data_IF_843794338692
#
_entry.id   IF_843794338692
#
_cell.length_a   1.000
_cell.length_b   1.000
_cell.length_c   1.000
_cell.angle_alpha   90.00
_cell.angle_beta   90.00
_cell.angle_gamma   90.00
#
_symmetry.space_group_name_H-M   'P 1'
#
loop_
_entity.id
_entity.type
_entity.pdbx_description
1 polymer ?
#
# COMPACT_ATOMS: atom_id res chain seq x y z
N UNK A 1 -2.52 11.44 -47.89
CA UNK A 1 -3.91 10.67 -47.84
C UNK A 1 -4.67 11.32 -46.42
N UNK A 2 -6.10 11.85 -47.01
CA UNK A 2 -6.86 12.18 -46.08
C UNK A 2 -8.33 11.52 -45.93
N UNK A 3 -8.56 11.10 -44.57
CA UNK A 3 -9.51 10.02 -44.20
C UNK A 3 -10.55 10.53 -43.30
N UNK A 4 -11.95 11.02 -43.93
CA UNK A 4 -13.01 11.95 -43.12
C UNK A 4 -13.95 10.67 -42.47
N UNK A 5 -13.39 9.12 -42.57
CA UNK A 5 -14.05 8.23 -41.24
C UNK A 5 -14.05 8.17 -39.49
N UNK A 6 -14.80 7.71 -39.15
CA UNK A 6 -14.41 7.73 -37.77
C UNK A 6 -13.90 6.67 -36.93
N UNK A 7 -12.91 6.29 -37.74
CA UNK A 7 -11.83 4.69 -37.74
C UNK A 7 -10.44 4.95 -37.69
N UNK A 8 -9.68 4.26 -36.94
CA UNK A 8 -8.51 3.80 -37.13
C UNK A 8 -7.98 3.64 -38.32
N UNK A 9 -6.43 4.34 -39.11
CA UNK A 9 -5.95 3.46 -40.25
C UNK A 9 -4.76 2.60 -40.17
N UNK A 10 -4.68 1.63 -40.03
CA UNK A 10 -3.83 0.41 -40.47
C UNK A 10 -3.46 0.55 -41.72
N UNK A 11 -1.71 0.93 -41.79
CA UNK A 11 -0.70 0.35 -42.99
C UNK A 11 -0.78 -1.61 -42.40
N UNK A 12 -0.95 -2.05 -43.13
CA UNK A 12 -1.22 -3.49 -42.97
C UNK A 12 0.51 -4.06 -43.73
N UNK A 13 1.41 -5.07 -43.61
CA UNK A 13 2.64 -5.37 -43.37
C UNK A 13 2.07 -6.58 -45.31
N UNK A 14 1.14 -6.80 -45.77
CA UNK A 14 0.96 -7.96 -46.58
C UNK A 14 1.42 -6.93 -48.44
N UNK A 15 1.81 -5.82 -48.39
CA UNK A 15 2.18 -5.34 -49.40
C UNK A 15 3.57 -5.17 -49.14
N UNK A 16 4.91 -5.20 -47.88
CA UNK A 16 5.97 -4.64 -47.79
C UNK A 16 6.87 -6.30 -48.17
N UNK A 17 7.88 -6.19 -49.21
CA UNK A 17 8.78 -7.03 -49.24
C UNK A 17 10.34 -6.26 -48.19
N UNK A 18 11.02 -7.48 -47.89
CA UNK A 18 12.69 -6.66 -46.86
C UNK A 18 13.56 -5.17 -47.90
N UNK A 19 12.75 -5.19 -48.87
CA UNK A 19 13.04 -3.93 -49.07
C UNK A 19 12.89 -2.65 -48.86
N UNK A 20 13.14 -1.63 -47.94
CA UNK A 20 12.74 -0.32 -47.42
C UNK A 20 11.47 -0.01 -48.55
N UNK A 21 10.27 0.83 -47.58
CA UNK A 21 9.56 1.59 -47.97
C UNK A 21 9.76 2.87 -47.70
N UNK A 22 9.84 4.16 -48.54
CA UNK A 22 9.94 5.44 -47.80
C UNK A 22 8.29 6.59 -48.31
N UNK A 23 8.17 7.02 -46.90
CA UNK A 23 7.23 8.09 -47.45
C UNK A 23 7.36 9.10 -47.48
N UNK A 24 7.97 10.00 -48.13
CA UNK A 24 8.25 11.35 -48.15
C UNK A 24 7.25 12.54 -47.91
N UNK A 25 6.20 11.88 -48.39
CA UNK A 25 4.73 13.10 -48.19
C UNK A 25 4.06 13.55 -46.82
N UNK A 26 4.00 14.61 -46.26
CA UNK A 26 3.35 14.82 -44.99
C UNK A 26 2.43 14.15 -44.87
N UNK A 27 2.43 13.58 -43.87
CA UNK A 27 1.48 12.86 -42.63
C UNK A 27 0.79 13.47 -41.34
N UNK A 28 -0.59 13.16 -41.47
CA UNK A 28 -1.21 13.78 -40.13
C UNK A 28 -2.29 12.76 -39.42
N UNK A 29 -1.90 12.66 -38.13
CA UNK A 29 -2.12 11.86 -37.07
C UNK A 29 -3.53 12.47 -36.52
N UNK A 30 -4.48 12.18 -37.57
CA UNK A 30 -5.79 13.07 -37.11
C UNK A 30 -6.77 11.97 -36.63
N UNK A 31 -6.55 10.65 -36.77
CA UNK A 31 -6.70 9.41 -35.50
C UNK A 31 -5.36 8.70 -35.27
N UNK A 32 -6.14 7.55 -34.42
CA UNK A 32 -4.63 6.72 -33.96
C UNK A 32 -4.29 6.03 -35.67
N UNK A 33 -3.19 5.70 -35.58
CA UNK A 33 -2.51 5.42 -36.98
C UNK A 33 -1.44 3.88 -36.24
N UNK A 34 -2.06 2.68 -36.83
CA UNK A 34 -1.36 1.81 -36.68
C UNK A 34 -0.25 1.37 -37.75
N UNK A 35 0.98 1.30 -37.83
CA UNK A 35 2.18 0.84 -38.71
C UNK A 35 2.28 -0.78 -38.37
N UNK A 36 1.67 -1.55 -38.91
CA UNK A 36 1.98 -3.04 -38.91
C UNK A 36 3.03 -3.57 -40.41
N UNK A 37 3.86 -3.77 -39.67
CA UNK A 37 5.29 -3.80 -40.47
C UNK A 37 6.19 -4.65 -39.75
N UNK A 38 6.65 -5.99 -40.90
CA UNK A 38 7.47 -6.55 -40.50
C UNK A 38 8.44 -6.80 -41.26
N UNK A 39 8.78 -5.52 -42.11
CA UNK A 39 10.18 -5.02 -43.07
C UNK A 39 11.10 -3.92 -42.52
N UNK A 40 11.35 -2.75 -43.67
CA UNK A 40 11.48 -1.68 -43.27
C UNK A 40 10.63 -0.66 -43.64
N UNK A 41 10.21 0.37 -42.99
CA UNK A 41 9.57 1.38 -43.18
C UNK A 41 10.06 3.10 -42.98
N UNK A 42 10.66 3.70 -43.49
CA UNK A 42 11.03 4.89 -43.43
C UNK A 42 10.57 5.96 -43.61
N UNK A 43 10.13 6.64 -43.04
CA UNK A 43 9.08 8.01 -42.84
C UNK A 43 10.13 9.29 -42.84
N UNK A 44 10.24 10.09 -44.18
CA UNK A 44 10.85 11.11 -44.34
C UNK A 44 10.05 12.65 -44.46
N UNK A 45 8.84 12.26 -44.69
CA UNK A 45 7.69 13.44 -44.34
C UNK A 45 7.65 13.77 -42.68
N UNK A 46 6.96 15.06 -42.73
CA UNK A 46 6.79 15.85 -41.68
C UNK A 46 5.41 14.97 -40.88
N UNK A 47 5.44 14.33 -39.98
CA UNK A 47 4.35 13.55 -38.90
C UNK A 47 3.71 14.80 -38.15
N UNK A 48 2.69 14.82 -38.26
CA UNK A 48 1.83 16.08 -37.72
C UNK A 48 0.49 15.23 -36.84
N UNK A 49 -0.13 16.45 -35.79
CA UNK A 49 -1.45 15.57 -35.37
C UNK A 49 -1.03 15.35 -34.07
N UNK A 50 -2.33 14.72 -33.43
CA UNK A 50 -2.75 14.50 -31.98
C UNK A 50 -2.96 13.32 -31.23
N UNK A 51 -3.35 12.34 -32.00
CA UNK A 51 -3.67 10.98 -31.91
C UNK A 51 -2.04 10.18 -31.79
N UNK A 52 -2.13 8.68 -31.63
CA UNK A 52 -1.08 7.97 -31.53
C UNK A 52 -0.67 7.74 -32.81
N UNK A 53 0.66 7.44 -32.64
CA UNK A 53 1.40 6.42 -33.57
C UNK A 53 1.57 4.78 -33.13
N UNK A 54 1.54 4.46 -33.42
CA UNK A 54 0.79 2.68 -32.96
C UNK A 54 1.90 2.01 -33.67
N UNK A 55 2.88 1.20 -33.29
CA UNK A 55 3.87 -0.15 -33.58
C UNK A 55 3.74 -1.45 -33.29
N UNK A 56 3.50 -2.20 -34.47
CA UNK A 56 3.52 -3.41 -34.64
C UNK A 56 3.77 -4.46 -35.55
N UNK A 57 4.10 -5.58 -35.61
CA UNK A 57 4.73 -6.16 -36.62
C UNK A 57 6.37 -6.36 -36.64
N UNK A 58 6.71 -7.36 -36.69
CA UNK A 58 8.29 -7.93 -36.39
C UNK A 58 9.62 -6.44 -36.86
N UNK A 59 9.19 -5.56 -38.05
CA UNK A 59 10.01 -4.84 -38.59
C UNK A 59 10.00 -3.69 -37.65
N UNK A 60 10.69 -2.89 -38.82
CA UNK A 60 11.34 -1.49 -37.97
C UNK A 60 10.40 -0.16 -39.11
N UNK A 61 9.85 0.92 -38.25
CA UNK A 61 9.83 1.92 -38.63
C UNK A 61 10.40 2.92 -38.24
N UNK A 62 11.06 3.97 -38.93
CA UNK A 62 12.21 5.02 -38.89
C UNK A 62 11.43 6.07 -39.03
N UNK A 63 11.45 6.91 -38.13
CA UNK A 63 10.87 8.28 -38.25
C UNK A 63 12.25 9.40 -38.54
N UNK A 64 12.26 9.84 -39.54
CA UNK A 64 13.79 10.99 -40.27
C UNK A 64 13.25 12.07 -40.64
N UNK A 65 11.70 12.57 -40.86
CA UNK A 65 11.50 13.97 -41.12
C UNK A 65 11.09 14.77 -40.13
N UNK A 66 11.14 15.81 -39.58
CA UNK A 66 10.75 16.88 -38.87
C UNK A 66 9.58 16.64 -38.45
N UNK A 67 9.01 16.05 -37.03
CA UNK A 67 8.16 15.64 -36.76
C UNK A 67 7.35 16.62 -35.53
N UNK A 68 6.07 16.70 -35.54
CA UNK A 68 5.61 18.21 -34.51
C UNK A 68 4.22 17.05 -33.98
N UNK A 69 3.95 15.70 -33.77
CA UNK A 69 2.66 15.29 -33.43
C UNK A 69 2.88 15.66 -31.97
N UNK A 70 1.64 15.45 -31.15
CA UNK A 70 1.71 15.36 -29.56
C UNK A 70 0.81 14.23 -29.16
N UNK A 71 0.53 13.18 -29.84
CA UNK A 71 -0.30 11.41 -29.48
C UNK A 71 1.04 10.92 -28.81
N UNK A 72 0.58 10.03 -28.21
CA UNK A 72 1.52 8.85 -27.61
C UNK A 72 2.39 8.18 -28.81
N UNK A 73 3.61 7.61 -28.72
CA UNK A 73 4.32 6.63 -29.41
C UNK A 73 4.29 5.43 -28.72
N UNK A 74 3.32 4.66 -29.28
CA UNK A 74 3.62 3.07 -28.76
C UNK A 74 3.83 1.98 -29.06
N UNK A 75 5.02 1.46 -28.80
CA UNK A 75 5.83 0.07 -29.41
C UNK A 75 5.10 -1.20 -29.20
N UNK A 76 3.60 -1.91 -29.63
CA UNK A 76 3.68 -3.10 -29.01
C UNK A 76 4.63 -4.63 -30.09
N UNK A 77 5.51 -4.07 -30.50
CA UNK A 77 5.92 -5.17 -31.68
C UNK A 77 7.32 -4.70 -32.33
N UNK A 78 8.52 -5.13 -32.32
CA UNK A 78 9.23 -4.76 -33.73
C UNK A 78 10.28 -3.33 -33.02
N UNK A 79 10.62 -2.43 -33.77
CA UNK A 79 11.07 -1.36 -33.51
C UNK A 79 10.88 -0.41 -34.22
N UNK A 80 10.45 0.78 -33.43
CA UNK A 80 10.44 2.31 -33.53
C UNK A 80 11.60 2.70 -33.18
N UNK A 81 12.20 3.21 -34.57
CA UNK A 81 13.57 4.12 -34.63
C UNK A 81 13.44 5.65 -34.54
N UNK A 82 14.05 6.24 -33.83
CA UNK A 82 14.19 7.89 -34.08
C UNK A 82 15.35 8.39 -34.59
N UNK A 83 15.69 8.53 -35.82
CA UNK A 83 16.51 8.96 -36.44
C UNK A 83 17.21 10.36 -36.66
N UNK A 84 17.11 11.16 -35.62
CA UNK A 84 17.27 12.38 -35.25
C UNK A 84 16.58 12.94 -34.53
N UNK A 85 17.03 13.98 -33.53
CA UNK A 85 16.27 15.35 -32.87
C UNK A 85 14.98 15.51 -33.33
N UNK A 86 14.77 15.70 -34.54
CA UNK A 86 13.74 16.87 -34.88
C UNK A 86 12.53 15.58 -35.28
N UNK A 87 13.11 14.03 -35.31
CA UNK A 87 12.09 13.33 -35.67
C UNK A 87 11.50 12.74 -34.55
N UNK A 88 11.71 12.67 -32.92
CA UNK A 88 10.72 12.58 -32.03
C UNK A 88 9.50 13.27 -31.75
N UNK A 89 9.49 14.46 -32.32
CA UNK A 89 7.75 14.57 -32.21
C UNK A 89 8.23 15.63 -30.91
N UNK A 90 6.23 16.41 -30.33
CA UNK A 90 6.50 17.12 -29.96
C UNK A 90 6.03 16.48 -28.45
N UNK A 91 5.22 14.98 -28.73
CA UNK A 91 4.73 14.38 -26.98
C UNK A 91 5.83 13.72 -27.12
N UNK A 92 6.15 13.33 -25.76
CA UNK A 92 6.82 12.67 -24.99
C UNK A 92 6.47 11.39 -24.14
N UNK A 93 5.43 11.24 -24.23
CA UNK A 93 4.86 9.91 -23.60
C UNK A 93 4.79 8.94 -24.77
N UNK A 94 5.52 7.89 -24.06
CA UNK A 94 5.60 6.14 -25.02
C UNK A 94 5.36 5.26 -23.89
N UNK A 95 5.14 4.31 -24.74
CA UNK A 95 4.45 2.81 -24.17
C UNK A 95 5.42 1.73 -25.31
N UNK A 96 6.10 0.50 -24.72
CA UNK A 96 6.86 -0.29 -24.99
C UNK A 96 6.71 -1.52 -24.35
N UNK A 97 6.15 -2.70 -24.83
CA UNK A 97 6.15 -3.82 -24.73
C UNK A 97 7.24 -4.66 -25.10
N UNK A 98 6.96 -5.97 -23.81
CA UNK A 98 8.14 -6.86 -23.78
C UNK A 98 9.00 -7.23 -24.58
N UNK A 99 8.22 -7.26 -26.42
CA UNK A 99 9.35 -7.52 -27.13
C UNK A 99 9.29 -6.63 -28.09
N UNK A 100 9.26 -5.92 -28.19
CA UNK A 100 9.21 -4.39 -28.68
C UNK A 100 10.29 -3.36 -28.18
N UNK A 101 11.06 -2.70 -29.14
CA UNK A 101 12.63 -1.13 -29.16
C UNK A 101 11.96 -0.18 -29.20
N UNK A 102 12.33 1.22 -28.88
CA UNK A 102 12.42 2.26 -28.75
C UNK A 102 13.84 2.62 -29.08
N UNK A 103 14.10 2.55 -30.43
CA UNK A 103 15.31 2.85 -30.60
C UNK A 103 16.13 4.12 -31.03
N UNK A 104 15.97 5.21 -30.04
CA UNK A 104 17.07 6.52 -30.12
C UNK A 104 18.37 6.89 -30.13
N UNK A 105 19.35 5.93 -29.90
CA UNK A 105 20.86 5.76 -30.76
C UNK A 105 21.37 6.96 -31.42
N UNK A 106 20.71 7.55 -32.56
CA UNK A 106 20.97 8.83 -33.52
C UNK A 106 20.35 10.34 -32.77
N UNK A 107 19.76 9.82 -32.19
CA UNK A 107 19.79 11.40 -31.36
C UNK A 107 20.94 11.91 -30.30
N UNK A 108 20.49 13.18 -30.10
CA UNK A 108 22.05 13.71 -29.71
C UNK A 108 21.74 14.38 -28.37
N UNK A 109 20.44 14.68 -27.86
CA UNK A 109 19.67 14.86 -26.54
C UNK A 109 19.20 13.91 -25.97
N UNK A 110 19.02 13.86 -25.11
CA UNK A 110 18.27 12.65 -24.28
C UNK A 110 17.09 12.29 -24.40
N UNK A 111 16.06 12.01 -24.64
CA UNK A 111 14.76 11.64 -24.43
C UNK A 111 14.17 12.19 -23.16
N UNK A 112 13.55 13.97 -23.25
CA UNK A 112 12.96 14.14 -21.85
C UNK A 112 11.56 13.83 -21.81
N UNK A 113 10.99 13.44 -21.06
CA UNK A 113 9.60 12.83 -20.56
C UNK A 113 9.30 14.00 -19.48
N UNK A 114 8.01 14.61 -19.91
CA UNK A 114 7.89 16.06 -19.21
C UNK A 114 7.14 15.74 -18.28
N UNK A 115 6.92 16.63 -17.04
CA UNK A 115 5.89 16.65 -16.10
C UNK A 115 4.83 16.00 -16.06
N UNK A 116 4.51 16.21 -17.17
CA UNK A 116 2.76 16.01 -17.20
C UNK A 116 2.41 14.53 -18.86
N UNK A 117 3.59 13.68 -18.90
CA UNK A 117 3.86 12.41 -19.52
C UNK A 117 4.25 11.12 -18.77
N UNK A 118 4.08 10.04 -19.66
CA UNK A 118 4.20 9.30 -19.04
C UNK A 118 5.38 8.27 -19.80
N UNK A 119 6.33 7.64 -19.23
CA UNK A 119 7.14 6.73 -20.22
C UNK A 119 6.81 5.21 -19.65
N UNK A 120 6.39 4.50 -20.46
CA UNK A 120 6.24 2.80 -20.01
C UNK A 120 6.98 2.17 -20.62
N UNK A 121 8.17 1.34 -20.04
CA UNK A 121 9.13 0.70 -20.60
C UNK A 121 8.89 -0.72 -20.04
N UNK A 122 8.42 -1.86 -20.98
CA UNK A 122 8.63 -3.20 -20.32
C UNK A 122 9.24 -3.84 -21.33
N UNK A 123 9.45 -3.17 -22.34
CA UNK A 123 10.43 -3.98 -23.57
C UNK A 123 11.61 -3.36 -23.81
N UNK A 124 12.55 -2.75 -24.27
CA UNK A 124 13.70 -2.27 -24.85
C UNK A 124 13.49 -1.02 -25.08
N UNK A 125 14.67 0.27 -24.62
CA UNK A 125 14.61 1.52 -25.09
C UNK A 125 16.34 1.58 -25.32
N UNK A 126 16.65 1.54 -26.55
CA UNK A 126 18.16 2.18 -26.58
C UNK A 126 18.29 3.67 -26.45
N UNK A 127 19.36 4.00 -25.92
CA UNK A 127 19.35 5.47 -25.38
C UNK A 127 19.24 6.09 -24.05
N UNK A 128 19.47 7.36 -23.99
CA UNK A 128 19.77 8.55 -22.69
C UNK A 128 18.27 8.66 -22.66
N UNK A 129 17.76 8.91 -21.58
CA UNK A 129 16.59 8.99 -20.49
C UNK A 129 16.72 10.05 -19.83
N UNK A 130 16.02 11.18 -19.74
CA UNK A 130 15.70 12.30 -18.79
C UNK A 130 14.35 12.11 -18.50
N UNK A 131 14.20 12.01 -16.97
CA UNK A 131 12.46 11.83 -16.58
C UNK A 131 12.49 12.76 -15.73
N UNK A 132 11.50 14.02 -16.46
CA UNK A 132 10.74 15.15 -15.36
C UNK A 132 9.50 14.94 -15.34
N UNK A 133 8.86 13.77 -16.26
CA UNK A 133 7.08 13.35 -15.43
C UNK A 133 7.47 11.72 -14.54
N UNK A 134 6.84 11.09 -15.42
CA UNK A 134 6.74 9.83 -14.79
C UNK A 134 7.79 9.03 -15.47
N UNK A 135 7.70 7.61 -14.88
CA UNK A 135 8.56 6.37 -15.44
C UNK A 135 8.22 5.01 -15.01
N UNK A 136 7.67 4.23 -15.08
CA UNK A 136 6.77 3.00 -14.91
C UNK A 136 7.40 1.58 -15.92
N UNK A 137 7.76 0.65 -15.44
CA UNK A 137 7.62 -0.95 -16.25
C UNK A 137 9.14 -1.84 -15.29
N UNK A 138 9.27 -2.75 -15.91
CA UNK A 138 9.78 -3.91 -15.69
C UNK A 138 11.01 -4.19 -17.02
N UNK A 139 10.79 -3.13 -17.70
CA UNK A 139 11.96 -3.99 -19.27
C UNK A 139 13.09 -3.15 -19.22
N UNK A 140 13.81 -2.92 -20.32
CA UNK A 140 15.16 -2.73 -20.34
C UNK A 140 15.54 -1.37 -21.04
N UNK A 141 16.61 -0.39 -20.10
CA UNK A 141 17.31 0.88 -20.94
C UNK A 141 18.43 0.77 -20.80
N UNK A 142 18.77 0.40 -22.42
CA UNK A 142 20.45 0.77 -22.82
C UNK A 142 21.09 1.96 -22.91
N UNK A 143 21.00 2.52 -21.26
CA UNK A 143 21.99 4.06 -21.60
C UNK A 143 21.36 5.02 -20.58
N UNK A 144 21.45 5.80 -19.90
CA UNK A 144 21.58 6.56 -18.62
C UNK A 144 20.35 7.00 -18.14
N UNK A 145 19.63 6.98 -17.11
CA UNK A 145 18.63 7.62 -16.69
C UNK A 145 19.17 8.84 -15.55
N UNK A 146 18.39 10.10 -16.29
CA UNK A 146 18.32 10.98 -14.94
C UNK A 146 17.03 11.39 -14.50
N UNK A 147 16.91 10.84 -13.31
CA UNK A 147 15.12 11.53 -13.04
C UNK A 147 15.59 12.60 -12.50
N UNK A 148 14.59 13.70 -12.78
CA UNK A 148 14.38 15.36 -12.53
C UNK A 148 13.85 15.62 -10.95
N UNK A 149 14.10 16.70 -10.23
CA UNK A 149 13.28 17.50 -9.32
C UNK A 149 11.90 17.28 -9.55
N UNK A 150 10.88 16.54 -8.55
CA UNK A 150 9.95 16.27 -9.21
C UNK A 150 8.88 15.04 -9.81
N UNK A 151 10.02 14.28 -10.31
CA UNK A 151 9.67 13.31 -11.22
C UNK A 151 9.60 12.11 -10.41
N UNK A 152 8.99 10.97 -10.77
CA UNK A 152 8.56 9.38 -10.05
C UNK A 152 9.08 8.87 -11.27
N UNK A 153 9.39 7.85 -10.47
CA UNK A 153 10.07 6.76 -10.93
C UNK A 153 9.56 5.06 -10.25
N UNK A 154 8.94 4.23 -11.00
CA UNK A 154 8.01 2.91 -10.05
C UNK A 154 8.39 1.95 -11.40
N UNK A 155 9.62 1.36 -10.86
CA UNK A 155 9.61 0.14 -11.35
C UNK A 155 8.52 -1.07 -11.64
N UNK A 156 8.03 -1.60 -11.97
CA UNK A 156 6.87 -2.34 -12.12
C UNK A 156 6.71 -3.65 -10.63
N UNK A 157 5.63 -3.96 -10.32
CA UNK A 157 5.00 -4.78 -9.12
C UNK A 157 5.64 -5.96 -9.73
N UNK A 158 5.91 -5.99 -10.32
CA UNK A 158 6.45 -7.83 -10.82
C UNK A 158 7.72 -8.33 -11.54
N UNK A 159 8.90 -7.01 -11.41
CA UNK A 159 9.75 -7.69 -12.34
C UNK A 159 10.74 -6.56 -11.72
N UNK A 160 12.11 -6.46 -12.75
CA UNK A 160 13.50 -5.42 -13.00
C UNK A 160 13.26 -4.77 -13.64
N UNK A 161 13.53 -3.38 -13.38
CA UNK A 161 13.72 -2.20 -13.96
C UNK A 161 15.17 -2.80 -14.75
N UNK A 162 15.85 -2.34 -15.85
CA UNK A 162 17.33 -2.68 -16.36
C UNK A 162 17.88 -1.33 -16.27
N UNK A 163 18.68 -0.91 -16.16
CA UNK A 163 19.40 0.46 -16.65
C UNK A 163 20.45 0.38 -17.08
N UNK A 164 21.36 0.02 -18.44
CA UNK A 164 22.66 -0.38 -18.33
C UNK A 164 24.04 0.60 -18.08
N UNK A 165 23.89 1.95 -18.30
CA UNK A 165 24.56 3.43 -17.56
C UNK A 165 23.80 3.64 -16.50
N UNK A 166 24.09 5.23 -16.22
CA UNK A 166 23.95 5.41 -15.19
C UNK A 166 22.79 5.70 -14.79
N UNK A 167 22.60 5.68 -13.45
CA UNK A 167 20.65 6.45 -12.44
C UNK A 167 21.15 7.61 -11.96
N UNK A 168 20.75 8.52 -11.88
CA UNK A 168 20.56 9.39 -11.04
C UNK A 168 19.78 9.75 -10.56
N UNK A 169 18.90 10.00 -9.29
CA UNK A 169 17.74 10.72 -8.67
C UNK A 169 17.87 11.70 -7.87
N UNK A 170 17.60 12.98 -8.80
CA UNK A 170 17.66 14.52 -8.37
C UNK A 170 16.99 14.94 -7.20
N UNK A 171 17.22 15.83 -6.38
CA UNK A 171 16.62 16.38 -5.05
C UNK A 171 15.00 16.71 -5.54
N UNK A 172 14.34 15.86 -4.66
CA UNK A 172 12.66 15.72 -4.62
C UNK A 172 12.35 14.90 -6.05
N UNK A 173 12.95 14.13 -6.38
CA UNK A 173 12.40 13.21 -7.23
C UNK A 173 11.95 12.17 -6.35
N UNK A 174 11.26 11.33 -7.32
CA UNK A 174 10.77 10.09 -6.18
C UNK A 174 11.01 8.50 -6.76
N UNK A 175 11.42 7.49 -5.86
CA UNK A 175 11.50 6.03 -6.21
C UNK A 175 10.67 5.11 -5.68
N UNK A 176 9.73 4.73 -5.92
CA UNK A 176 8.75 3.71 -5.22
C UNK A 176 9.33 2.50 -5.57
N UNK A 177 9.44 1.42 -4.54
CA UNK A 177 9.30 0.08 -4.20
C UNK A 177 8.37 -0.39 -3.83
N UNK A 178 7.86 -1.83 -4.46
CA UNK A 178 6.03 -2.09 -3.37
C UNK A 178 7.05 -3.51 -2.71
N UNK A 179 6.79 -4.08 -1.06
CA UNK A 179 7.28 -4.94 -0.72
C UNK A 179 6.06 -5.67 -0.19
N UNK A 180 6.16 -6.99 -0.73
CA UNK A 180 5.04 -8.27 -0.66
C UNK A 180 5.63 -9.16 0.20
N UNK A 181 6.99 -9.58 0.10
CA UNK A 181 7.56 -10.53 1.05
C UNK A 181 8.91 -10.59 0.24
N UNK A 182 9.75 -11.47 0.56
CA UNK A 182 10.85 -11.83 0.46
C UNK A 182 11.32 -12.44 -1.01
N UNK A 183 10.52 -12.97 -1.98
CA UNK A 183 11.16 -13.65 -3.35
C UNK A 183 11.01 -12.56 -3.80
N UNK A 184 12.11 -11.93 -4.60
CA UNK A 184 12.15 -10.66 -6.07
C UNK A 184 11.31 -11.38 -6.69
N UNK A 185 10.76 -10.19 -7.80
CA UNK A 185 10.79 -9.91 -8.79
C UNK A 185 8.63 -11.06 -8.95
N UNK A 186 8.67 -11.32 -7.94
CA UNK A 186 7.52 -12.42 -7.18
C UNK A 186 6.33 -11.16 -6.40
N UNK A 187 7.51 -11.29 -5.28
CA UNK A 187 6.98 -10.08 -4.39
C UNK A 187 7.30 -8.79 -3.74
N UNK A 188 8.47 -8.51 -4.55
CA UNK A 188 8.70 -7.15 -4.35
C UNK A 188 9.37 -6.96 -6.14
N UNK A 189 9.61 -5.68 -6.29
CA UNK A 189 10.14 -5.19 -8.12
C UNK A 189 11.47 -4.68 -7.26
N UNK A 190 12.57 -4.84 -8.09
CA UNK A 190 13.68 -4.39 -7.95
C UNK A 190 14.13 -3.51 -9.41
N UNK A 191 15.18 -2.71 -9.11
CA UNK A 191 15.96 -2.29 -9.85
C UNK A 191 17.31 -2.57 -10.77
N UNK A 192 18.00 -2.57 -11.59
CA UNK A 192 19.18 -3.14 -11.65
C UNK A 192 19.72 -2.08 -12.71
N UNK A 193 21.59 -1.53 -11.78
CA UNK A 193 22.02 -0.55 -12.53
C UNK A 193 23.43 -1.31 -12.91
N UNK A 194 23.63 -0.84 -14.19
CA UNK A 194 24.67 -1.42 -14.80
C UNK A 194 26.25 -0.41 -14.76
N UNK A 195 25.89 1.04 -14.53
CA UNK A 195 26.67 2.11 -14.08
C UNK A 195 27.02 2.57 -12.72
N UNK A 196 26.74 3.93 -12.91
CA UNK A 196 27.42 4.92 -11.18
C UNK A 196 25.79 5.13 -10.87
N UNK A 197 25.45 5.12 -9.48
CA UNK A 197 24.12 5.44 -9.01
C UNK A 197 24.24 6.51 -8.31
N UNK A 198 24.14 7.60 -8.62
CA UNK A 198 23.34 8.87 -7.65
C UNK A 198 22.32 8.81 -7.20
N UNK A 199 22.68 9.48 -5.84
CA UNK A 199 21.15 10.08 -4.81
C UNK A 199 21.12 10.61 -4.14
N UNK A 200 20.00 11.65 -4.32
CA UNK A 200 19.61 13.03 -3.60
C UNK A 200 18.30 12.78 -3.25
N UNK A 201 17.23 12.24 -4.25
CA UNK A 201 15.83 11.62 -3.93
C UNK A 201 15.14 11.42 -2.49
N UNK A 202 14.00 10.84 -2.88
CA UNK A 202 13.16 10.55 -1.75
C UNK A 202 12.87 9.25 -1.74
N UNK A 203 12.79 7.96 -1.24
CA UNK A 203 12.11 6.71 -1.26
C UNK A 203 10.76 6.66 -1.00
N UNK A 204 10.03 6.05 -1.54
CA UNK A 204 8.67 5.60 -1.58
C UNK A 204 8.72 4.18 -1.45
N UNK A 205 8.18 3.68 -0.19
CA UNK A 205 7.63 1.90 -0.21
C UNK A 205 6.18 2.04 -0.10
N UNK A 206 5.74 0.78 -0.57
CA UNK A 206 4.56 0.11 -0.57
C UNK A 206 4.59 -0.73 0.03
N UNK A 207 3.82 -1.71 1.00
CA UNK A 207 3.59 -2.65 1.77
C UNK A 207 2.03 -2.93 2.03
N UNK A 208 2.07 -4.19 1.67
CA UNK A 208 0.77 -5.06 1.52
C UNK A 208 0.87 -6.40 2.50
N UNK A 209 1.85 -6.38 3.44
CA UNK A 209 1.70 -7.69 4.38
C UNK A 209 2.41 -7.62 5.64
N UNK A 210 2.45 -8.55 6.87
CA UNK A 210 2.80 -8.85 7.91
C UNK A 210 5.00 -8.54 7.76
N UNK A 211 5.46 -7.78 7.42
CA UNK A 211 6.85 -8.37 7.61
C UNK A 211 7.13 -8.92 8.82
N UNK A 212 8.27 -9.56 8.76
CA UNK A 212 8.77 -10.52 10.18
C UNK A 212 10.32 -9.45 10.37
N UNK A 213 10.62 -9.72 11.40
CA UNK A 213 12.03 -9.73 11.65
C UNK A 213 12.93 -10.37 10.94
N UNK A 214 13.83 -9.94 10.57
CA UNK A 214 15.12 -10.57 9.33
C UNK A 214 14.53 -11.22 8.39
N UNK A 215 13.55 -10.68 7.65
CA UNK A 215 13.43 -10.15 5.96
C UNK A 215 14.24 -8.99 5.40
N UNK A 216 14.92 -9.60 4.39
CA UNK A 216 15.61 -8.63 3.61
C UNK A 216 15.51 -8.93 1.97
N UNK A 217 15.60 -7.56 1.63
CA UNK A 217 14.87 -7.25 0.18
C UNK A 217 16.42 -6.18 -0.01
N UNK A 218 16.30 -6.68 -1.65
CA UNK A 218 17.60 -5.92 -2.48
C UNK A 218 16.64 -5.12 -3.32
N UNK A 219 16.63 -3.62 -3.04
CA UNK A 219 15.76 -2.93 -3.96
C UNK A 219 16.47 -2.49 -5.09
N UNK A 220 17.37 -2.28 -5.69
CA UNK A 220 18.71 -1.62 -6.37
C UNK A 220 20.01 -2.29 -6.19
N UNK A 221 19.92 -3.23 -7.20
CA UNK A 221 21.10 -4.52 -7.75
C UNK A 221 22.23 -3.21 -8.63
N UNK A 222 23.08 -2.74 -7.87
CA UNK A 222 24.42 -1.83 -8.59
C UNK A 222 25.79 -3.10 -9.18
N UNK A 223 26.09 -2.70 -10.15
CA UNK A 223 27.30 -3.84 -10.54
C UNK A 223 28.54 -4.04 -9.56
N UNK A 224 29.22 -4.83 -9.25
CA UNK A 224 30.49 -4.82 -8.51
C UNK A 224 31.49 -4.15 -8.71
N UNK A 225 31.77 -3.24 -9.63
CA UNK A 225 32.64 -2.03 -10.31
C UNK A 225 32.14 -1.02 -9.82
N UNK A 226 30.99 -0.94 -9.99
CA UNK A 226 30.41 1.12 -10.11
C UNK A 226 30.08 1.65 -8.77
N UNK A 227 30.25 3.00 -8.45
CA UNK A 227 29.60 3.46 -6.57
C UNK A 227 28.59 3.69 -7.04
N UNK A 228 28.01 4.05 -5.72
CA UNK A 228 27.07 4.51 -4.59
C UNK A 228 27.43 5.40 -4.34
N UNK A 229 27.08 6.90 -4.64
CA UNK A 229 27.29 8.36 -4.62
C UNK A 229 26.00 8.81 -3.83
N UNK A 230 25.64 9.34 -2.43
CA UNK A 230 24.56 9.45 -2.05
C UNK A 230 24.03 9.29 -1.17
N UNK A 231 22.65 9.25 -0.83
CA UNK A 231 21.55 8.39 -0.14
C UNK A 231 20.46 8.78 -0.48
N UNK A 232 19.93 8.46 -0.34
CA UNK A 232 18.13 8.48 -0.24
C UNK A 232 17.92 9.29 0.87
N UNK A 233 17.36 10.15 0.82
CA UNK A 233 17.13 11.53 1.63
C UNK A 233 16.70 11.42 2.77
N UNK A 234 17.21 11.80 3.90
CA UNK A 234 16.94 11.23 5.48
C UNK A 234 17.13 9.95 5.58
N UNK A 235 17.90 9.32 5.14
CA UNK A 235 17.67 7.70 5.36
C UNK A 235 19.70 7.50 4.98
N UNK A 236 20.53 7.59 6.00
CA UNK A 236 21.90 7.33 5.32
C UNK A 236 21.96 6.02 5.82
N UNK A 237 23.31 5.83 5.95
CA UNK A 237 23.41 4.10 5.70
C UNK A 237 23.56 3.64 7.70
N UNK A 238 22.29 2.38 7.57
CA UNK A 238 21.84 2.33 8.23
C UNK A 238 20.83 2.87 9.09
N UNK A 239 20.19 3.66 8.67
CA UNK A 239 19.13 4.34 8.93
C UNK A 239 17.56 3.92 9.05
N UNK A 240 16.79 4.18 9.44
CA UNK A 240 15.76 3.38 9.47
C UNK A 240 14.20 4.22 8.93
N UNK A 241 13.33 3.28 8.39
CA UNK A 241 11.93 3.58 7.93
C UNK A 241 10.88 2.69 9.27
N UNK A 242 10.23 3.32 10.18
CA UNK A 242 9.28 3.02 10.63
C UNK A 242 8.34 1.96 9.86
N UNK A 243 7.74 1.03 9.68
CA UNK A 243 6.76 0.24 9.13
C UNK A 243 5.61 -0.56 9.76
N UNK A 244 5.57 0.09 11.14
CA UNK A 244 4.41 -0.36 12.09
C UNK A 244 4.58 -2.04 13.24
N UNK A 245 4.03 -2.50 13.92
CA UNK A 245 4.51 -3.56 14.66
C UNK A 245 5.57 -3.31 15.15
N UNK A 246 6.14 -2.27 15.85
CA UNK A 246 7.64 -2.28 16.13
C UNK A 246 8.48 -2.81 15.31
N UNK A 247 8.56 -2.83 14.18
CA UNK A 247 9.30 -3.03 13.19
C UNK A 247 9.47 -2.23 12.20
N UNK A 248 10.74 -1.63 11.85
CA UNK A 248 11.45 -0.73 10.98
C UNK A 248 12.32 -1.60 10.18
N UNK A 249 12.31 -1.05 8.30
CA UNK A 249 13.64 -1.05 7.43
C UNK A 249 14.55 -0.75 7.57
N UNK A 250 15.85 -1.04 8.09
CA UNK A 250 16.92 -0.44 7.78
C UNK A 250 17.55 -0.98 6.55
N UNK A 251 17.86 0.32 6.04
CA UNK A 251 18.49 0.26 5.21
C UNK A 251 20.25 0.14 5.26
N UNK A 252 20.60 -0.23 4.13
CA UNK A 252 22.44 -0.63 4.03
C UNK A 252 22.88 -0.31 2.13
N UNK A 253 23.75 0.70 2.16
CA UNK A 253 23.93 0.56 0.42
C UNK A 253 25.52 0.41 0.49
N UNK A 254 25.77 -1.00 1.32
CA UNK A 254 26.71 -1.56 1.44
C UNK A 254 25.86 -3.54 1.01
N UNK A 255 25.04 -3.48 0.99
CA UNK A 255 24.15 -4.63 0.21
C UNK A 255 24.95 -5.77 -1.02
N UNK A 256 24.81 -7.13 -0.80
CA UNK A 256 25.46 -7.19 -1.74
C UNK A 256 24.77 -8.39 -2.04
N UNK A 257 23.38 -8.44 -3.23
CA UNK A 257 22.58 -8.85 -3.65
C UNK A 257 23.13 -9.41 -4.91
N UNK A 258 23.99 -9.40 -5.85
CA UNK A 258 24.72 -9.35 -7.23
C UNK A 258 25.07 -11.14 -6.67
N UNK A 259 26.11 -10.94 -6.01
CA UNK A 259 26.83 -11.89 -5.21
C UNK A 259 28.39 -11.33 -5.58
N UNK A 260 28.89 -10.06 -5.64
CA UNK A 260 29.88 -9.73 -6.59
C UNK A 260 30.69 -9.69 -5.37
N UNK A 261 32.53 -8.90 -5.29
CA UNK A 261 33.37 -8.79 -4.97
C UNK A 261 33.57 -7.85 -3.66
N UNK A 262 32.02 -6.71 -4.34
CA UNK A 262 32.00 -5.88 -3.27
C UNK A 262 30.84 -5.42 -2.94
N UNK A 263 30.00 -5.19 -1.77
CA UNK A 263 28.56 -4.89 -1.71
C UNK A 263 28.72 -3.10 -1.63
N UNK A 264 27.98 -3.03 -3.26
CA UNK A 264 27.16 -1.60 -2.98
C UNK A 264 25.76 -1.64 -3.98
N UNK A 265 25.46 -2.70 -3.25
CA UNK A 265 23.62 -2.31 -3.74
C UNK A 265 23.06 -1.79 -2.68
N UNK A 266 21.74 -1.79 -2.85
CA UNK A 266 20.82 -1.03 -1.88
C UNK A 266 19.53 -2.02 -1.58
N UNK A 267 20.12 -2.59 -0.42
CA UNK A 267 19.24 -3.46 0.72
C UNK A 267 18.46 -3.17 1.95
N UNK A 268 17.74 -3.57 2.07
CA UNK A 268 16.95 -3.36 3.60
C UNK A 268 16.67 -4.68 4.49
N UNK A 269 16.67 -4.30 5.59
CA UNK A 269 16.32 -5.63 6.77
C UNK A 269 15.50 -4.94 7.72
N UNK A 270 14.34 -6.10 7.91
CA UNK A 270 13.68 -5.50 9.15
C UNK A 270 14.32 -6.07 9.67
N UNK A 271 14.18 -4.83 10.47
CA UNK A 271 14.73 -4.69 12.38
C UNK A 271 13.99 -4.92 13.30
N UNK A 272 13.92 -5.05 14.46
CA UNK A 272 13.35 -4.40 16.17
C UNK A 272 13.21 -2.75 15.77
N UNK A 273 12.56 -1.83 15.72
CA UNK A 273 12.17 -0.44 15.42
C UNK A 273 13.09 0.02 17.22
N UNK A 274 14.04 0.35 16.85
CA UNK A 274 14.68 1.16 18.07
C UNK A 274 14.62 2.89 18.06
N UNK A 275 14.59 2.99 17.25
CA UNK A 275 13.81 4.48 16.80
C UNK A 275 12.67 5.38 17.34
N UNK A 276 11.35 4.92 17.22
CA UNK A 276 9.96 5.43 17.50
C UNK A 276 9.46 4.99 18.89
N UNK A 277 8.69 5.51 19.26
CA UNK A 277 7.54 5.11 20.67
C UNK A 277 6.45 4.33 20.36
N UNK A 278 5.84 3.39 21.26
CA UNK A 278 4.56 2.81 20.75
C UNK A 278 4.04 2.71 21.76
N UNK A 279 2.74 3.31 21.45
CA UNK A 279 1.92 3.59 22.91
C UNK A 279 0.64 2.65 22.56
N UNK A 280 0.67 1.43 23.27
CA UNK A 280 -0.32 0.60 23.47
C UNK A 280 -1.21 1.26 24.14
N UNK A 281 -2.91 1.01 23.98
CA UNK A 281 -4.03 1.05 25.02
C UNK A 281 -4.81 -0.35 25.25
N UNK A 282 -4.54 -1.09 26.40
CA UNK A 282 -5.56 -1.97 26.68
C UNK A 282 -7.00 -1.96 27.74
N UNK A 283 -7.93 -2.08 28.01
CA UNK A 283 -8.81 -1.64 28.55
C UNK A 283 -9.41 -2.31 29.61
N UNK A 284 -9.98 -2.38 31.14
CA UNK A 284 -10.80 -3.01 31.75
C UNK A 284 -11.82 -2.29 32.01
N UNK A 285 -12.89 -2.68 31.84
CA UNK A 285 -14.59 -2.58 32.04
C UNK A 285 -15.33 -3.23 32.36
N UNK A 286 -16.57 -3.13 33.55
CA UNK A 286 -17.18 -3.81 33.38
C UNK A 286 -18.07 -4.82 32.77
N UNK A 287 -18.11 -6.33 32.75
CA UNK A 287 -18.93 -6.66 31.65
C UNK A 287 -20.65 -6.20 31.66
N UNK A 288 -21.06 -6.32 32.86
CA UNK A 288 -22.60 -5.40 32.88
C UNK A 288 -22.82 -4.58 34.20
N UNK A 289 -23.57 -3.57 34.34
CA UNK A 289 -23.91 -3.06 35.31
C UNK A 289 -25.61 -2.74 35.54
N UNK A 290 -25.80 -2.59 36.75
CA UNK A 290 -27.15 -2.21 37.14
C UNK A 290 -27.39 -0.87 36.42
N UNK A 291 -28.42 -0.62 36.10
CA UNK A 291 -29.77 0.14 35.49
C UNK A 291 -29.47 1.55 36.51
N UNK A 292 -29.16 2.71 36.23
CA UNK A 292 -28.64 3.44 36.79
C UNK A 292 -27.79 3.58 38.14
N UNK A 293 -26.18 2.93 37.96
CA UNK A 293 -25.92 2.60 38.99
C UNK A 293 -24.30 3.22 38.03
N UNK A 294 -23.66 3.74 39.30
CA UNK A 294 -22.20 4.15 38.74
C UNK A 294 -21.13 3.03 38.56
N UNK A 295 -20.02 3.16 37.47
CA UNK A 295 -19.50 2.40 36.84
C UNK A 295 -17.99 2.95 36.59
N UNK A 296 -17.11 2.45 36.42
CA UNK A 296 -16.05 3.13 35.88
C UNK A 296 -15.09 2.51 34.49
N UNK A 297 -14.49 2.71 33.75
CA UNK A 297 -14.00 1.97 32.75
C UNK A 297 -12.24 3.03 32.70
N UNK A 298 -11.40 1.51 32.81
CA UNK A 298 -10.46 1.76 33.11
C UNK A 298 -9.19 1.53 31.51
N UNK A 299 -8.46 2.65 31.10
CA UNK A 299 -7.93 2.70 30.01
C UNK A 299 -6.37 2.32 30.61
N UNK A 300 -5.37 1.31 30.64
CA UNK A 300 -3.92 1.76 30.37
C UNK A 300 -3.21 1.76 29.21
N UNK A 301 -2.48 2.56 29.73
CA UNK A 301 -1.53 3.42 28.26
C UNK A 301 0.03 2.71 29.28
N UNK A 302 0.54 1.87 28.22
CA UNK A 302 1.89 1.23 28.13
C UNK A 302 2.40 1.99 26.74
N UNK A 303 3.58 2.56 27.19
CA UNK A 303 4.82 2.76 26.55
C UNK A 303 5.58 1.38 25.67
N UNK A 304 5.34 1.01 24.36
CA UNK A 304 6.00 -0.91 24.28
C UNK A 304 7.26 -0.70 23.96
N UNK A 305 8.04 0.38 23.69
CA UNK A 305 8.77 0.62 22.42
C UNK A 305 9.65 1.75 22.10
N UNK A 306 10.93 2.08 21.57
CA UNK A 306 12.07 1.90 22.47
C UNK A 306 12.20 3.09 23.06
N UNK A 307 11.60 4.00 22.71
CA UNK A 307 11.85 5.33 23.25
C UNK A 307 10.71 5.67 24.28
N UNK A 308 11.33 6.98 24.94
CA UNK A 308 10.14 7.90 25.78
C UNK A 308 9.02 8.33 24.96
N UNK A 309 8.17 8.00 24.99
CA UNK A 309 6.67 9.04 24.14
C UNK A 309 6.58 10.41 24.79
N UNK A 310 6.49 11.39 23.66
CA UNK A 310 6.16 12.82 24.15
C UNK A 310 4.76 12.37 24.41
N UNK A 311 4.72 13.78 25.18
CA UNK A 311 3.05 14.26 25.67
C UNK A 311 2.00 13.70 24.62
N UNK A 312 1.12 13.32 25.19
CA UNK A 312 -0.20 12.50 24.25
C UNK A 312 -1.64 13.18 24.76
N UNK A 313 -2.47 12.66 24.30
CA UNK A 313 -3.83 12.76 24.69
C UNK A 313 -5.18 11.82 24.75
N UNK A 314 -5.63 10.30 25.34
CA UNK A 314 -6.25 9.57 25.20
C UNK A 314 -7.56 10.91 24.56
N UNK A 315 -7.50 10.70 23.22
CA UNK A 315 -9.53 10.91 23.15
C UNK A 315 -10.33 9.91 23.07
N UNK A 316 -11.74 10.43 23.64
CA UNK A 316 -13.07 9.06 23.58
C UNK A 316 -14.08 9.90 23.08
N UNK A 317 -14.54 9.54 22.17
CA UNK A 317 -16.21 9.82 22.02
C UNK A 317 -17.65 9.35 23.23
N UNK A 318 -17.56 10.43 23.64
CA UNK A 318 -18.65 9.94 24.69
C UNK A 318 -19.85 9.37 24.21
N UNK A 319 -20.52 7.97 25.13
CA UNK A 319 -21.59 7.54 24.36
C UNK A 319 -22.97 8.19 25.17
N UNK A 320 -23.80 8.29 23.65
CA UNK A 320 -24.66 9.25 24.01
C UNK A 320 -25.90 8.71 25.22
N UNK A 321 -25.92 7.03 25.21
CA UNK A 321 -26.68 6.64 26.08
C UNK A 321 -26.35 6.41 27.40
N UNK A 322 -25.01 7.04 28.07
CA UNK A 322 -24.57 7.27 29.13
C UNK A 322 -24.19 8.53 30.02
N UNK A 323 -24.39 8.87 31.50
CA UNK A 323 -24.06 10.28 31.74
C UNK A 323 -22.63 10.19 32.61
N UNK A 324 -21.48 11.13 31.32
CA UNK A 324 -20.53 11.25 31.99
C UNK A 324 -19.91 11.85 32.85
N UNK A 325 -19.23 11.57 33.95
CA UNK A 325 -19.40 12.41 35.32
C UNK A 325 -17.64 12.85 35.52
N UNK A 326 -17.06 12.26 34.62
CA UNK A 326 -15.32 13.03 34.49
C UNK A 326 -14.16 11.65 34.50
N UNK A 327 -12.93 12.16 34.09
CA UNK A 327 -11.84 11.66 34.39
C UNK A 327 -10.83 11.50 35.26
N UNK A 328 -10.22 10.43 35.15
CA UNK A 328 -8.90 10.97 36.45
C UNK A 328 -7.70 10.40 35.67
N UNK A 329 -6.84 10.78 35.25
CA UNK A 329 -6.63 12.09 35.33
C UNK A 329 -8.33 13.21 34.48
N UNK A 330 -7.87 13.71 35.18
CA UNK A 330 -9.01 14.95 34.56
C UNK A 330 -8.59 15.31 33.01
N UNK A 331 -9.94 15.54 32.19
CA UNK A 331 -9.94 15.81 30.57
C UNK A 331 -10.80 17.00 30.48
N UNK A 332 -10.88 17.17 29.43
CA UNK A 332 -12.03 18.23 28.83
C UNK A 332 -12.59 18.01 28.27
N UNK A 333 -13.74 18.03 27.98
CA UNK A 333 -15.08 17.73 26.81
C UNK A 333 -15.02 18.95 26.04
N UNK A 334 -15.42 18.92 24.48
CA UNK A 334 -15.54 19.54 23.68
C UNK A 334 -16.97 19.03 22.83
N UNK A 335 -18.05 19.37 22.63
CA UNK A 335 -19.11 18.59 22.01
C UNK A 335 -19.17 17.22 22.85
N UNK A 336 -18.83 16.22 22.12
CA UNK A 336 -19.05 14.97 22.37
C UNK A 336 -17.67 14.23 22.56
N UNK A 337 -16.47 14.79 22.48
CA UNK A 337 -15.16 14.49 22.31
C UNK A 337 -14.63 15.19 23.89
N UNK A 338 -14.33 13.75 25.00
CA UNK A 338 -13.17 13.92 25.57
C UNK A 338 -11.96 13.81 25.42
N UNK A 339 -11.28 14.60 25.81
CA UNK A 339 -9.76 14.74 25.62
C UNK A 339 -8.82 14.73 26.87
N UNK A 340 -8.29 13.78 27.13
CA UNK A 340 -7.49 13.71 28.66
C UNK A 340 -6.19 13.27 28.07
N UNK A 341 -5.36 14.45 28.62
CA UNK A 341 -3.91 14.64 28.57
C UNK A 341 -2.94 13.35 29.19
N UNK A 342 -1.96 12.90 28.64
CA UNK A 342 -1.05 12.01 29.12
C UNK A 342 -0.09 12.53 28.64
N UNK A 343 0.98 12.46 30.07
CA UNK A 343 2.23 12.91 30.52
C UNK A 343 2.90 11.92 29.60
N UNK A 344 4.68 12.59 28.98
CA UNK A 344 5.29 11.82 28.31
C UNK A 344 5.16 10.66 29.39
N UNK A 345 5.73 9.07 28.83
CA UNK A 345 5.82 7.60 29.21
C UNK A 345 7.17 7.27 29.43
N UNK A 346 8.10 7.27 29.84
CA UNK A 346 9.66 6.25 29.26
C UNK A 346 9.05 5.06 29.07
N UNK A 347 10.27 4.45 28.39
CA UNK A 347 10.10 3.12 27.98
C UNK A 347 9.67 2.21 28.81
N UNK A 348 8.73 1.48 28.54
CA UNK A 348 8.28 -0.24 29.34
C UNK A 348 7.66 0.98 30.39
N UNK A 349 7.14 2.22 30.40
CA UNK A 349 6.18 2.30 31.66
C UNK A 349 5.10 2.26 31.32
N UNK A 350 3.99 2.29 31.81
CA UNK A 350 2.57 2.28 32.01
C UNK A 350 1.56 3.72 32.70
N UNK A 351 0.81 4.32 32.30
CA UNK A 351 -0.02 5.30 32.92
C UNK A 351 -1.52 4.55 32.96
N UNK A 352 -2.30 4.76 34.06
CA UNK A 352 -4.06 4.80 33.97
C UNK A 352 -5.07 6.15 33.43
N UNK A 353 -6.00 5.74 32.79
CA UNK A 353 -6.85 6.90 32.38
C UNK A 353 -8.34 6.15 32.86
N UNK A 354 -9.03 6.67 34.06
CA UNK A 354 -9.95 5.69 34.48
C UNK A 354 -11.45 7.03 34.14
N UNK A 355 -12.14 6.70 33.13
CA UNK A 355 -13.71 7.52 33.25
C UNK A 355 -14.84 6.61 34.27
N UNK A 356 -15.32 7.93 34.63
CA UNK A 356 -16.24 7.44 35.36
C UNK A 356 -17.62 8.08 34.35
N UNK A 357 -18.66 6.89 34.87
CA UNK A 357 -20.38 7.23 34.31
C UNK A 357 -21.46 6.43 35.41
N UNK A 358 -22.60 7.36 35.03
CA UNK A 358 -23.92 6.44 35.37
C UNK A 358 -24.62 5.58 33.97
N UNK A 359 -24.90 4.76 34.36
CA UNK A 359 -25.42 3.84 33.40
C UNK A 359 -26.88 4.42 33.00
N UNK A 360 -27.71 4.16 32.04
CA UNK A 360 -28.96 4.88 32.00
C UNK A 360 -29.86 4.00 32.63
N UNK A 361 -31.17 4.72 32.60
CA UNK A 361 -32.42 3.84 33.15
C UNK A 361 -33.39 3.08 32.63
N UNK A 362 -32.61 2.57 31.29
CA UNK A 362 -33.52 1.29 30.51
C UNK A 362 -31.89 0.52 30.07
N UNK A 363 -32.48 -1.05 30.35
CA UNK A 363 -31.99 -1.74 29.64
C UNK A 363 -30.82 -1.55 28.03
N UNK A 364 -29.73 -1.38 28.04
CA UNK A 364 -29.03 -1.60 26.36
C UNK A 364 -27.43 -2.04 26.50
N UNK A 365 -26.81 -1.38 26.40
CA UNK A 365 -25.12 -1.86 25.77
C UNK A 365 -24.76 0.25 25.85
N UNK A 366 -23.49 0.13 26.88
CA UNK A 366 -22.85 1.37 26.30
C UNK A 366 -21.15 0.98 25.79
N UNK A 367 -20.94 1.89 24.73
CA UNK A 367 -20.03 1.02 24.11
C UNK A 367 -18.70 2.59 24.25
N UNK A 368 -17.79 2.16 24.59
CA UNK A 368 -16.70 3.60 24.88
C UNK A 368 -15.30 2.95 23.37
N UNK A 369 -14.93 3.75 22.73
CA UNK A 369 -13.91 3.82 21.78
C UNK A 369 -13.29 4.84 21.83
N UNK A 370 -12.01 4.41 22.57
CA UNK A 370 -10.72 5.80 23.12
C UNK A 370 -9.96 5.32 21.04
N UNK A 371 -9.22 6.20 21.01
CA UNK A 371 -7.85 6.06 20.76
C UNK A 371 -6.35 7.14 21.30
N UNK A 372 -5.17 6.46 21.44
CA UNK A 372 -4.35 7.60 21.81
C UNK A 372 -3.98 8.64 20.77
N UNK A 373 -3.71 9.28 20.56
CA UNK A 373 -3.20 10.54 20.03
C UNK A 373 -1.70 10.95 20.47
N UNK A 374 -0.53 10.71 19.64
CA UNK A 374 0.80 10.64 19.94
C UNK A 374 1.36 11.85 18.41
N UNK A 375 1.60 12.72 18.72
CA UNK A 375 1.78 13.64 18.03
C UNK A 375 3.79 14.11 17.04
N UNK A 376 4.16 12.37 17.54
CA UNK A 376 5.07 11.77 17.16
C UNK A 376 5.32 10.30 17.04
N UNK A 377 5.15 10.44 15.55
CA UNK A 377 4.98 8.63 15.28
C UNK A 377 4.80 7.84 15.86
N UNK A 378 4.03 6.81 16.28
CA UNK A 378 3.87 5.51 16.88
C UNK A 378 4.72 4.36 16.27
N UNK A 379 5.17 3.20 16.56
CA UNK A 379 6.14 2.24 15.87
C UNK A 379 4.68 1.32 15.79
N UNK A 380 3.28 1.40 16.56
CA UNK A 380 2.26 0.64 16.14
C UNK A 380 0.89 1.00 15.98
N UNK A 381 0.57 1.59 15.21
CA UNK A 381 -0.81 2.35 15.37
C UNK A 381 -1.97 1.52 15.85
N UNK A 382 -2.07 0.16 15.62
CA UNK A 382 -3.43 -0.98 15.29
C UNK A 382 -3.76 -1.35 16.76
N UNK A 383 -2.38 -0.73 17.73
CA UNK A 383 -2.61 -1.09 19.43
C UNK A 383 -2.90 0.33 20.04
N UNK A 384 -3.14 1.21 19.29
CA UNK A 384 -3.56 3.01 19.84
C UNK A 384 -4.86 2.58 19.84
N UNK A 385 -6.01 1.34 20.07
CA UNK A 385 -7.69 1.56 19.95
C UNK A 385 -7.87 0.50 20.52
N UNK A 386 -8.56 0.90 21.82
CA UNK A 386 -8.71 -0.03 22.47
C UNK A 386 -10.73 -0.13 23.03
N UNK A 387 -11.33 -0.68 22.25
CA UNK A 387 -12.72 -0.20 22.19
C UNK A 387 -13.32 -0.94 23.47
N UNK A 388 -14.79 -1.09 24.21
CA UNK A 388 -14.89 -1.62 25.21
C UNK A 388 -17.06 -1.91 25.36
N UNK A 389 -17.38 -2.84 25.38
CA UNK A 389 -18.61 -2.78 26.02
C UNK A 389 -18.83 -3.03 27.15
N UNK A 390 -20.21 -2.48 27.58
CA UNK A 390 -20.57 -2.15 29.23
C UNK A 390 -22.18 -2.90 28.77
N UNK A 391 -22.51 -4.03 29.21
CA UNK A 391 -24.08 -4.31 29.01
C UNK A 391 -24.66 -3.45 30.79
N UNK A 392 -25.77 -3.29 30.30
CA UNK A 392 -26.46 -2.45 31.54
C UNK A 392 -28.02 -3.30 31.27
N UNK A 393 -28.47 -3.76 32.53
CA UNK A 393 -29.18 -4.99 32.51
C UNK A 393 -29.73 -5.10 34.60
N UNK A 394 -30.97 -5.15 34.79
CA UNK A 394 -30.92 -5.30 36.32
C UNK A 394 -30.73 -6.23 36.49
N UNK A 395 -29.86 -6.94 37.73
CA UNK A 395 -29.37 -7.56 38.21
C UNK A 395 -27.80 -8.58 37.69
N UNK A 396 -27.43 -7.69 37.41
CA UNK A 396 -25.74 -7.76 36.74
C UNK A 396 -26.08 -8.91 35.85
N UNK A 397 -24.69 -9.39 35.40
CA UNK A 397 -24.11 -10.30 34.37
C UNK A 397 -25.50 -11.19 33.55
N UNK A 398 -25.53 -11.03 32.62
CA UNK A 398 -26.72 -12.10 31.44
C UNK A 398 -26.35 -13.41 32.25
N UNK A 399 -27.42 -14.22 32.95
CA UNK A 399 -27.28 -15.55 33.52
C UNK A 399 -28.04 -16.23 32.86
N UNK A 400 -26.72 -17.48 32.11
CA UNK A 400 -27.38 -18.20 31.29
C UNK A 400 -28.40 -19.18 32.30
N UNK A 401 -29.43 -19.64 31.76
CA UNK A 401 -30.45 -19.71 32.30
C UNK A 401 -30.93 -21.59 32.71
N UNK A 402 -30.57 -21.70 31.14
CA UNK A 402 -29.78 -23.43 31.30
C UNK A 402 -29.18 -24.27 30.00
N UNK A 403 -28.34 -24.74 30.33
CA UNK A 403 -27.43 -25.18 29.09
C UNK A 403 -27.73 -26.90 29.14
N UNK A 404 -27.82 -27.06 27.95
CA UNK A 404 -28.41 -28.90 28.23
C UNK A 404 -27.56 -29.50 26.60
N UNK A 405 -26.99 -30.49 26.60
CA UNK A 405 -26.23 -31.41 25.23
C UNK A 405 -27.08 -32.64 25.66
N UNK A 406 -27.54 -32.84 24.69
CA UNK A 406 -28.48 -33.99 24.06
C UNK A 406 -27.62 -35.02 23.37
N UNK A 407 -26.52 -35.84 23.73
CA UNK A 407 -25.69 -36.65 22.71
C UNK A 407 -26.53 -37.94 22.21
N UNK A 408 -27.82 -37.84 22.76
CA UNK A 408 -28.36 -39.52 21.98
C UNK A 408 -29.47 -38.95 20.67
N UNK A 409 -29.76 -37.83 20.66
CA UNK A 409 -30.61 -36.75 19.51
C UNK A 409 -29.44 -35.94 19.44
N UNK A 410 -28.45 -35.98 19.17
CA UNK A 410 -27.37 -34.72 18.89
C UNK A 410 -27.96 -33.43 18.39
N UNK A 411 -28.39 -32.65 19.85
CA UNK A 411 -29.08 -31.83 19.67
C UNK A 411 -28.18 -30.85 21.01
N UNK A 412 -28.01 -29.73 20.91
CA UNK A 412 -27.20 -29.01 21.52
C UNK A 412 -28.56 -28.11 22.01
N UNK A 413 -28.78 -27.48 23.32
CA UNK A 413 -29.63 -26.47 23.70
C UNK A 413 -29.35 -25.18 24.63
N UNK A 414 -29.27 -24.33 24.65
CA UNK A 414 -29.07 -22.98 25.36
C UNK A 414 -30.41 -22.15 25.19
N UNK A 415 -30.44 -21.79 26.35
CA UNK A 415 -31.60 -20.81 27.35
C UNK A 415 -30.87 -19.72 27.71
N UNK A 416 -30.66 -18.60 26.98
CA UNK A 416 -29.94 -17.36 27.61
C UNK A 416 -30.89 -16.63 27.69
N UNK A 417 -31.21 -16.02 28.36
CA UNK A 417 -31.57 -14.40 28.86
C UNK A 417 -31.11 -13.20 28.21
N UNK A 418 -31.44 -13.18 26.89
CA UNK A 418 -30.35 -12.03 26.53
C UNK A 418 -30.86 -10.44 26.75
N UNK A 419 -30.05 -9.81 26.43
CA UNK A 419 -30.51 -8.18 27.05
C UNK A 419 -30.48 -7.18 25.30
N UNK A 420 -31.34 -6.51 25.12
CA UNK A 420 -31.98 -5.65 24.46
C UNK A 420 -30.14 -5.14 24.07
N UNK A 421 -30.43 -5.01 23.03
CA UNK A 421 -29.65 -4.39 21.20
C UNK A 421 -28.00 -3.91 22.18
N UNK A 422 -27.71 -5.78 22.83
CA UNK A 422 -25.81 -6.56 22.88
C UNK A 422 -26.45 -7.29 21.71
N UNK A 423 -25.00 -7.58 20.90
CA UNK A 423 -24.92 -8.07 19.77
C UNK A 423 -23.80 -9.73 20.52
N UNK A 424 -24.66 -10.29 20.43
CA UNK A 424 -24.15 -11.90 20.98
C UNK A 424 -23.68 -12.77 19.79
N UNK A 425 -22.65 -13.45 19.87
CA UNK A 425 -22.08 -14.37 19.32
C UNK A 425 -21.67 -15.49 19.95
N UNK A 426 -22.00 -16.40 19.67
CA UNK A 426 -21.94 -17.85 19.53
C UNK A 426 -20.76 -18.68 18.87
N UNK A 427 -19.49 -18.98 19.47
CA UNK A 427 -18.66 -19.26 19.02
C UNK A 427 -18.62 -21.20 19.15
N UNK A 428 -17.51 -21.83 17.98
CA UNK A 428 -17.01 -23.18 18.33
C UNK A 428 -16.11 -23.22 17.61
N UNK A 429 -15.12 -24.13 18.71
CA UNK A 429 -13.68 -24.59 17.86
C UNK A 429 -13.21 -25.66 18.66
N UNK A 430 -12.96 -26.55 17.83
CA UNK A 430 -12.26 -28.54 17.93
C UNK A 430 -11.28 -28.21 18.55
N UNK A 431 -10.04 -27.39 18.59
CA UNK A 431 -8.83 -26.79 19.26
C UNK A 431 -8.75 -26.05 20.11
N UNK A 432 -9.39 -25.36 20.69
CA UNK A 432 -9.54 -23.56 21.42
C UNK A 432 -8.41 -22.96 20.58
N UNK A 433 -7.87 -23.05 19.31
CA UNK A 433 -7.29 -21.87 18.41
C UNK A 433 -7.97 -21.60 17.53
N UNK A 434 -8.96 -22.17 16.36
CA UNK A 434 -9.70 -21.92 15.91
C UNK A 434 -10.83 -21.82 16.50
N UNK A 435 -11.68 -20.75 16.07
CA UNK A 435 -12.70 -20.51 16.72
C UNK A 435 -13.93 -20.25 15.28
N UNK A 436 -15.14 -20.49 15.02
CA UNK A 436 -15.79 -21.00 14.08
C UNK A 436 -17.67 -19.84 15.03
N UNK A 437 -18.27 -18.98 13.86
CA UNK A 437 -19.54 -18.35 14.23
C UNK A 437 -20.64 -19.38 14.08
N UNK A 438 -20.84 -19.62 15.08
CA UNK A 438 -22.22 -20.75 14.74
C UNK A 438 -23.84 -19.52 14.78
N UNK A 439 -23.62 -18.62 15.28
CA UNK A 439 -25.15 -17.91 15.51
C UNK A 439 -24.55 -16.35 15.96
N UNK A 440 -24.90 -15.62 15.36
CA UNK A 440 -24.70 -14.19 15.60
C UNK A 440 -26.15 -13.28 15.59
N UNK A 441 -26.77 -12.35 16.44
CA UNK A 441 -27.97 -11.86 16.46
C UNK A 441 -27.62 -10.95 18.05
N UNK A 442 -28.90 -9.54 17.44
CA UNK A 442 -29.15 -8.88 18.57
C UNK A 442 -29.96 -9.35 19.84
N UNK A 443 -29.90 -9.34 21.15
CA UNK A 443 -30.74 -9.93 22.37
C UNK A 443 -31.75 -8.64 21.78
N UNK A 444 -32.92 -9.24 22.28
CA UNK A 444 -34.37 -8.47 22.35
C UNK A 444 -35.26 -8.45 23.48
N UNK A 445 -34.17 -8.47 24.51
CA UNK A 445 -34.93 -8.97 26.07
C UNK A 445 -35.52 -10.23 26.40
N UNK A 446 -35.90 -11.43 25.70
CA UNK A 446 -36.52 -12.28 25.46
C UNK A 446 -35.51 -13.53 26.09
N UNK A 447 -36.10 -14.81 26.39
CA UNK A 447 -35.06 -15.93 26.53
C UNK A 447 -35.15 -16.68 24.95
N UNK A 448 -33.83 -16.52 24.80
CA UNK A 448 -33.65 -17.17 23.38
C UNK A 448 -33.02 -18.32 23.38
N UNK A 449 -33.58 -19.30 22.78
CA UNK A 449 -33.31 -21.01 22.33
C UNK A 449 -32.74 -21.03 21.41
N UNK A 450 -31.41 -21.58 21.73
CA UNK A 450 -30.83 -22.02 20.38
C UNK A 450 -30.91 -23.74 20.07
N UNK A 451 -31.16 -24.52 18.96
CA UNK A 451 -31.04 -25.70 18.68
C UNK A 451 -30.47 -26.14 17.93
N UNK A 452 -29.55 -26.58 17.65
CA UNK A 452 -28.42 -26.74 16.14
C UNK A 452 -28.11 -28.64 16.18
N UNK A 453 -28.49 -29.23 15.33
CA UNK A 453 -28.13 -30.31 15.15
C UNK A 453 -26.46 -31.02 15.22
N UNK A 454 -25.91 -31.74 16.08
CA UNK A 454 -24.69 -31.67 15.98
C UNK A 454 -24.20 -32.53 14.84
N UNK A 455 -23.95 -32.02 13.62
CA UNK A 455 -23.61 -32.76 12.28
C UNK A 455 -21.88 -33.31 12.48
N UNK A 456 -21.21 -32.68 13.32
CA UNK A 456 -19.79 -32.58 13.23
C UNK A 456 -19.16 -32.78 15.26
N UNK A 457 -17.88 -33.33 14.92
CA UNK A 457 -17.37 -33.50 16.34
C UNK A 457 -17.04 -31.92 16.77
N UNK A 458 -17.92 -31.12 17.16
CA UNK A 458 -18.15 -30.28 18.27
C UNK A 458 -17.72 -30.29 19.37
N UNK A 459 -16.11 -29.93 20.18
CA UNK A 459 -15.42 -29.88 21.69
C UNK A 459 -15.53 -28.81 22.35
N UNK A 460 -15.40 -27.31 21.62
CA UNK A 460 -15.45 -26.64 22.88
C UNK A 460 -16.61 -25.20 22.28
N UNK A 461 -16.99 -24.42 22.71
CA UNK A 461 -18.14 -22.92 22.80
C UNK A 461 -17.66 -21.99 23.40
N UNK A 462 -17.89 -21.13 23.02
CA UNK A 462 -17.76 -19.58 24.05
C UNK A 462 -18.67 -18.86 23.35
N UNK A 463 -19.65 -18.37 24.19
CA UNK A 463 -20.52 -16.76 23.98
C UNK A 463 -20.02 -15.38 24.52
N UNK A 464 -19.50 -14.89 23.23
CA UNK A 464 -19.03 -13.53 23.25
C UNK A 464 -20.50 -12.50 23.28
N UNK A 465 -20.12 -11.43 24.35
CA UNK A 465 -20.77 -10.35 24.03
C UNK A 465 -19.80 -8.92 22.94
N UNK A 466 -20.36 -8.59 21.79
CA UNK A 466 -19.39 -7.96 21.21
C UNK A 466 -19.93 -6.63 21.01
N UNK A 467 -18.54 -5.80 21.00
CA UNK A 467 -19.28 -4.40 20.60
C UNK A 467 -20.25 -4.13 19.10
N UNK A 468 -21.29 -3.30 19.23
CA UNK A 468 -21.92 -3.26 17.99
C UNK A 468 -20.66 -1.72 17.02
N UNK A 469 -20.51 -2.13 16.07
CA UNK A 469 -19.67 -1.27 15.06
C UNK A 469 -20.93 -0.93 14.07
N UNK A 470 -21.34 0.53 14.19
CA UNK A 470 -21.98 1.18 13.13
C UNK A 470 -21.51 1.54 11.46
N UNK A 471 -19.92 1.07 11.60
CA UNK A 471 -18.82 1.58 10.79
C UNK A 471 -19.25 0.32 9.62
N UNK A 472 -19.93 0.75 8.33
CA UNK A 472 -20.40 -0.50 7.56
C UNK A 472 -18.53 -0.71 6.55
N UNK A 473 -18.09 -1.34 7.31
CA UNK A 473 -16.89 -1.88 6.54
C UNK A 473 -15.60 -2.68 7.66
N UNK A 474 -16.06 -2.50 8.74
CA UNK A 474 -14.42 -3.18 9.55
C UNK A 474 -14.95 -4.41 10.49
N UNK A 475 -14.26 -5.46 9.72
CA UNK A 475 -14.18 -6.72 10.92
C UNK A 475 -14.20 -6.07 12.19
N UNK A 476 -14.59 -6.33 13.63
CA UNK A 476 -14.26 -6.14 14.94
C UNK A 476 -13.76 -7.95 15.45
N UNK A 477 -12.62 -7.63 15.95
CA UNK A 477 -12.20 -8.48 16.77
C UNK A 477 -13.09 -8.95 18.46
#
# INVERSE_FOLDING_TARGET
>A
FNSTGSGEITFLSSTLAPDALVLSGAFNLAKPVVFDVDGTLEITGPVSGSMSLEKTGTGTVILSGPNSFTGYSDVYEGTLRIANDAAWGISHSFHIEHDATLDTLAMTVPIDVPSSHFANIYGSFLGDLTVSGYLEGNGFIDGNVHVQAGAYILPDYDGQLHVTGDFTLDHSAEIEFYLASTTPLLEYNQMRVGGTVTLDGDLLLGSDPVLVENDSFILLLNDSTDPIHGTFRGLPEGGVIAIGNGLALQVSYQANGDGGAVGNDIGFTVVPDTSSTDLALSVSAPLAVDLASSFAVTYTIANLGPHDSSASSLEVELPANATFHGSTPPGSVVGNLLTVPVSALANDSNTTVTLTFTAPTMSGSIFVAPWIYNGTGDANDTNDYAPSVTAVTPGGVPVIDSFSIDPENGTFTLDLKTIPDVRYVLQQSIDLDHWHDLLEFLGNGELMKFQDPVNETKEFFRFSILPYSNDGGGTPE
#
